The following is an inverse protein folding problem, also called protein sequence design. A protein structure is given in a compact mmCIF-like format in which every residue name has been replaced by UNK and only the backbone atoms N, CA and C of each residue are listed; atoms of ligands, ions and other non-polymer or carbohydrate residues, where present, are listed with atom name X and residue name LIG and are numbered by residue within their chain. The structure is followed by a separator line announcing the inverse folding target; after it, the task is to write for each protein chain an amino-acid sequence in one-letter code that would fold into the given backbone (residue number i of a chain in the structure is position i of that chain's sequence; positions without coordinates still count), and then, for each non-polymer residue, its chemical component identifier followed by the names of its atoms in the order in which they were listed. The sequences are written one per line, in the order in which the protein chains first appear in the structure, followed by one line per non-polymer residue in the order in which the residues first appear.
data_IF_099975355796
#
_entry.id   IF_099975355796
#
_cell.length_a   1.000
_cell.length_b   1.000
_cell.length_c   1.000
_cell.angle_alpha   90.00
_cell.angle_beta   90.00
_cell.angle_gamma   90.00
#
_symmetry.space_group_name_H-M   'P 1'
#
loop_
_entity.id
_entity.type
_entity.pdbx_description
1 polymer ?
#
# COMPACT_ATOMS: atom_id res chain seq x y z
N UNK A 1 -32.06 -41.70 -40.53
CA UNK A 1 -31.51 -41.26 -39.42
C UNK A 1 -30.86 -39.74 -38.99
N UNK A 2 -31.22 -39.13 -38.32
CA UNK A 2 -30.97 -37.76 -38.18
C UNK A 2 -30.46 -37.30 -36.85
N UNK A 3 -29.20 -37.48 -36.71
CA UNK A 3 -28.32 -37.03 -35.84
C UNK A 3 -28.74 -35.61 -34.88
N UNK A 4 -29.44 -36.00 -34.25
CA UNK A 4 -29.26 -34.54 -33.86
C UNK A 4 -28.46 -34.12 -32.05
N UNK A 5 -27.54 -33.03 -32.99
CA UNK A 5 -26.32 -32.17 -32.56
C UNK A 5 -26.75 -31.26 -31.75
N UNK A 6 -26.85 -31.48 -30.15
CA UNK A 6 -27.35 -30.66 -29.38
C UNK A 6 -26.22 -29.81 -29.19
N UNK A 7 -25.89 -28.62 -29.61
CA UNK A 7 -24.85 -27.74 -29.23
C UNK A 7 -25.84 -26.33 -29.03
N UNK A 8 -25.82 -26.69 -27.60
CA UNK A 8 -26.39 -24.85 -27.19
C UNK A 8 -25.17 -24.28 -27.01
N UNK A 9 -25.27 -23.01 -27.25
CA UNK A 9 -23.83 -22.20 -27.31
C UNK A 9 -23.50 -21.57 -26.21
N UNK A 10 -22.13 -22.29 -25.77
CA UNK A 10 -21.43 -21.47 -24.25
C UNK A 10 -21.59 -20.37 -24.27
N UNK A 11 -22.59 -19.68 -23.42
CA UNK A 11 -22.51 -18.18 -22.99
C UNK A 11 -21.10 -18.05 -22.45
N UNK A 12 -20.46 -16.60 -23.14
CA UNK A 12 -19.36 -15.95 -22.40
C UNK A 12 -19.38 -16.13 -21.12
N UNK A 13 -18.82 -16.60 -20.71
CA UNK A 13 -18.30 -16.02 -18.91
C UNK A 13 -17.89 -14.60 -19.00
N UNK A 14 -18.74 -13.94 -17.72
CA UNK A 14 -18.51 -12.56 -17.55
C UNK A 14 -17.00 -12.14 -17.17
N UNK A 15 -16.55 -11.74 -17.27
CA UNK A 15 -15.11 -11.92 -16.56
C UNK A 15 -15.53 -11.25 -15.00
N UNK A 16 -15.22 -12.33 -14.03
CA UNK A 16 -15.31 -11.91 -12.68
C UNK A 16 -14.74 -10.54 -12.44
N UNK A 17 -15.18 -9.43 -11.58
CA UNK A 17 -14.58 -7.96 -11.13
C UNK A 17 -14.02 -8.49 -9.99
N UNK A 18 -12.81 -9.82 -9.74
CA UNK A 18 -12.00 -9.35 -8.49
C UNK A 18 -12.04 -8.44 -8.13
N UNK A 19 -12.01 -7.56 -7.21
CA UNK A 19 -11.65 -6.28 -7.11
C UNK A 19 -10.10 -6.13 -6.99
N UNK A 20 -9.13 -5.99 -7.58
CA UNK A 20 -7.52 -5.88 -7.30
C UNK A 20 -7.97 -5.14 -6.05
N UNK A 21 -7.42 -5.86 -4.89
CA UNK A 21 -7.09 -5.36 -3.47
C UNK A 21 -6.19 -4.27 -3.76
N UNK A 22 -5.23 -3.82 -4.67
CA UNK A 22 -3.95 -3.29 -4.93
C UNK A 22 -4.67 -1.57 -5.14
N UNK A 23 -5.44 -0.93 -4.54
CA UNK A 23 -5.59 0.63 -4.52
C UNK A 23 -4.37 1.33 -3.42
N UNK A 24 -3.57 2.22 -3.89
CA UNK A 24 -2.41 2.77 -3.06
C UNK A 24 -2.88 3.77 -1.98
N UNK A 25 -2.60 3.84 -0.63
CA UNK A 25 -2.95 4.02 0.29
C UNK A 25 -2.85 5.69 -0.25
N UNK A 26 -3.92 6.62 0.38
CA UNK A 26 -4.03 7.67 -0.13
C UNK A 26 -3.42 8.84 1.42
N UNK A 27 -2.08 8.83 1.01
CA UNK A 27 -1.56 9.47 2.00
C UNK A 27 0.42 10.38 1.22
N UNK A 28 1.30 10.73 1.92
CA UNK A 28 2.46 11.12 1.94
C UNK A 28 3.20 9.58 0.96
N UNK A 29 4.04 9.82 0.52
CA UNK A 29 5.00 9.00 -0.30
C UNK A 29 6.27 8.71 0.80
N UNK A 30 6.98 7.78 1.00
CA UNK A 30 8.38 7.40 1.72
C UNK A 30 8.92 8.63 1.45
N UNK A 31 9.09 9.45 0.14
CA UNK A 31 10.24 10.20 -0.38
C UNK A 31 10.19 11.59 0.30
N UNK A 32 8.88 11.69 -0.21
CA UNK A 32 8.03 13.13 0.64
C UNK A 32 8.62 13.29 1.94
N UNK A 33 8.11 11.69 2.91
CA UNK A 33 8.81 11.93 4.17
C UNK A 33 10.10 12.22 4.55
N UNK A 34 10.62 12.22 3.75
CA UNK A 34 12.29 11.98 3.72
C UNK A 34 12.64 13.29 3.17
N UNK A 35 12.16 14.14 2.90
CA UNK A 35 12.60 15.88 2.91
C UNK A 35 11.72 16.25 3.68
N UNK A 36 10.31 16.17 4.45
CA UNK A 36 10.21 16.85 5.46
C UNK A 36 10.61 17.28 6.98
N UNK A 37 10.87 18.58 7.62
CA UNK A 37 11.90 18.85 8.42
C UNK A 37 11.46 17.54 9.87
N UNK A 38 11.93 17.37 10.93
CA UNK A 38 11.46 16.53 11.65
C UNK A 38 10.08 16.94 12.61
N UNK A 39 9.47 18.22 12.65
CA UNK A 39 8.62 18.86 13.31
C UNK A 39 7.55 18.70 12.76
N UNK A 40 7.69 18.77 11.06
CA UNK A 40 6.36 18.42 10.17
C UNK A 40 5.95 16.94 10.37
N UNK A 41 7.40 16.14 10.41
CA UNK A 41 7.16 14.46 10.78
C UNK A 41 6.29 14.30 12.17
N UNK A 42 6.56 14.93 13.00
CA UNK A 42 6.13 14.65 14.68
C UNK A 42 4.57 15.40 14.52
N UNK A 43 4.52 16.79 13.57
CA UNK A 43 3.02 16.95 13.64
C UNK A 43 2.09 16.13 13.11
N UNK A 44 3.11 15.40 11.66
CA UNK A 44 1.54 14.06 10.84
C UNK A 44 1.78 13.25 11.77
N UNK A 45 2.61 13.07 12.69
CA UNK A 45 2.86 11.50 13.26
C UNK A 45 1.63 12.03 14.50
N UNK A 46 1.33 12.70 14.98
CA UNK A 46 0.73 13.38 16.32
C UNK A 46 -1.15 13.41 15.46
N UNK A 47 -0.92 14.20 14.43
CA UNK A 47 -2.72 13.67 13.55
C UNK A 47 -2.95 12.46 13.41
N UNK A 48 -2.08 11.42 13.04
CA UNK A 48 -2.03 10.17 12.86
C UNK A 48 -2.34 9.53 14.15
N UNK A 49 -2.09 9.97 15.11
CA UNK A 49 -2.16 9.16 16.78
C UNK A 49 -1.19 8.13 17.29
N UNK A 50 0.29 8.74 16.12
CA UNK A 50 1.03 7.85 16.22
C UNK A 50 1.32 8.25 18.13
N UNK A 51 2.18 7.15 18.91
CA UNK A 51 2.43 7.36 20.19
C UNK A 51 3.93 7.60 20.46
N UNK A 52 4.00 9.11 21.09
CA UNK A 52 5.50 9.32 22.07
C UNK A 52 6.38 9.61 20.38
N UNK A 53 5.82 10.67 18.99
CA UNK A 53 6.80 10.64 18.24
C UNK A 53 8.07 11.85 18.40
N UNK A 54 7.70 12.21 19.29
CA UNK A 54 9.06 12.86 19.98
C UNK A 54 10.29 11.97 20.17
N UNK A 55 10.14 10.88 20.83
CA UNK A 55 11.15 10.02 21.32
C UNK A 55 11.33 9.14 20.48
N UNK A 56 11.20 8.96 19.10
CA UNK A 56 11.49 8.35 18.42
C UNK A 56 12.73 9.07 17.30
N UNK A 57 13.50 8.21 16.57
CA UNK A 57 14.11 8.30 15.59
C UNK A 57 13.40 9.05 14.36
N UNK A 58 14.03 9.93 13.22
CA UNK A 58 13.36 10.65 12.40
C UNK A 58 12.54 9.17 11.77
N UNK A 59 13.92 8.10 11.45
CA UNK A 59 13.96 6.87 10.46
C UNK A 59 12.06 6.16 10.98
N UNK A 60 11.81 5.99 12.60
CA UNK A 60 11.23 5.45 13.00
C UNK A 60 9.88 6.07 13.29
N UNK A 61 9.67 7.68 12.88
CA UNK A 61 8.58 8.60 13.09
C UNK A 61 7.83 8.07 11.35
N UNK A 62 8.61 8.10 10.71
CA UNK A 62 8.83 7.99 9.42
C UNK A 62 8.14 6.68 8.74
N UNK A 63 8.26 5.65 9.35
CA UNK A 63 7.97 4.12 9.51
C UNK A 63 6.42 3.98 10.13
N UNK A 64 6.02 4.54 11.55
CA UNK A 64 4.70 5.06 12.03
C UNK A 64 3.80 5.32 11.14
N UNK A 65 4.66 6.57 10.85
CA UNK A 65 3.16 7.32 9.88
C UNK A 65 3.03 6.52 9.01
N UNK A 66 3.79 6.00 8.28
CA UNK A 66 3.67 4.84 6.88
C UNK A 66 2.94 3.63 7.28
N UNK A 67 3.28 2.93 8.49
CA UNK A 67 2.59 2.37 8.98
C UNK A 67 0.72 2.51 8.93
N UNK A 68 0.43 3.78 9.91
CA UNK A 68 -0.53 4.82 10.24
C UNK A 68 -1.74 4.89 9.18
N UNK A 69 -1.17 5.07 7.80
CA UNK A 69 -1.33 5.40 6.50
C UNK A 69 -1.84 3.57 5.68
N UNK A 70 -1.40 2.97 5.92
CA UNK A 70 -1.32 1.65 5.73
C UNK A 70 -2.47 0.85 6.53
N UNK A 71 -2.99 0.96 7.61
CA UNK A 71 -3.52 0.64 8.25
C UNK A 71 -5.29 0.47 8.06
N UNK A 72 -5.70 2.12 7.67
CA UNK A 72 -6.33 2.28 6.77
C UNK A 72 -6.96 2.15 5.90
N UNK A 73 -5.92 0.39 5.07
CA UNK A 73 -6.00 -0.05 3.87
C UNK A 73 -5.63 0.10 2.83
N UNK A 74 -4.82 -0.68 1.85
CA UNK A 74 -3.89 0.00 0.78
C UNK A 74 -2.67 -0.50 1.00
N UNK A 75 -1.36 -0.32 0.54
CA UNK A 75 -0.04 -0.48 0.14
C UNK A 75 0.86 0.93 -0.22
N UNK A 76 1.83 0.74 0.47
CA UNK A 76 2.84 1.93 0.13
C UNK A 76 3.72 1.24 -0.79
N UNK A 77 4.61 1.73 -1.94
CA UNK A 77 5.35 1.23 -3.09
C UNK A 77 7.17 2.26 -2.62
N UNK A 78 7.74 1.55 -2.60
CA UNK A 78 9.30 2.10 -2.63
C UNK A 78 9.98 1.75 -2.99
N UNK A 79 10.48 2.85 -3.72
CA UNK A 79 11.96 1.67 -4.65
C UNK A 79 13.55 2.07 -4.28
N UNK A 80 14.10 1.27 -4.42
CA UNK A 80 15.73 1.35 -3.41
C UNK A 80 16.23 0.50 -4.12
N UNK A 81 18.18 0.46 -4.11
CA UNK A 81 19.19 -0.20 -4.20
C UNK A 81 19.21 -1.49 -3.16
N UNK A 82 19.23 -2.61 -3.38
CA UNK A 82 19.12 -4.11 -3.33
C UNK A 82 20.67 -4.48 -2.74
N UNK A 83 20.92 -4.34 -1.77
CA UNK A 83 22.42 -4.50 -0.87
C UNK A 83 22.26 -6.31 -0.47
N UNK A 84 23.02 -6.89 -1.02
CA UNK A 84 23.50 -8.54 -0.45
C UNK A 84 24.30 -8.34 0.60
N UNK A 85 23.91 -8.27 1.96
CA UNK A 85 24.88 -8.70 3.19
C UNK A 85 25.54 -9.86 2.94
N UNK A 86 27.07 -10.21 2.90
CA UNK A 86 27.67 -11.51 3.34
C UNK A 86 28.05 -11.43 5.00
N UNK A 87 27.22 -12.65 5.38
CA UNK A 87 27.65 -13.02 7.31
C UNK A 87 28.57 -13.46 6.90
#
# INVERSE_FOLDING_TARGET
MSENNSQQPRKPSKPSNKTRSHTPVKGATIDDLRTKSIEELVAMATELNVEDPNELKRQDVIFEILKAQTAQGGFILFSGILEIMQV
#
